data_IF_900046740603
#
_entry.id   IF_900046740603
#
_cell.length_a   1.000
_cell.length_b   1.000
_cell.length_c   1.000
_cell.angle_alpha   90.00
_cell.angle_beta   90.00
_cell.angle_gamma   90.00
#
_symmetry.space_group_name_H-M   'P 1'
#
loop_
_entity.id
_entity.type
_entity.pdbx_description
1 polymer ?
#
# COMPACT_ATOMS: atom_id res chain seq x y z
N UNK A 1 -39.15 -12.50 -20.77
CA UNK A 1 -38.01 -12.75 -20.02
C UNK A 1 -36.65 -13.29 -19.91
N UNK A 2 -35.86 -11.85 -20.91
CA UNK A 2 -34.46 -12.94 -21.05
C UNK A 2 -33.41 -12.46 -19.75
N UNK A 3 -32.54 -13.44 -19.49
CA UNK A 3 -31.76 -13.18 -18.62
C UNK A 3 -30.68 -14.47 -19.42
N UNK A 4 -30.36 -13.12 -20.41
CA UNK A 4 -28.68 -13.71 -20.86
C UNK A 4 -27.26 -13.23 -20.74
N UNK A 5 -26.03 -13.83 -20.23
CA UNK A 5 -25.07 -13.96 -20.21
C UNK A 5 -24.52 -13.37 -19.02
N UNK A 6 -24.52 -15.06 -18.62
CA UNK A 6 -23.65 -15.13 -17.08
C UNK A 6 -22.26 -15.07 -17.66
N UNK A 7 -21.35 -14.18 -17.96
CA UNK A 7 -19.97 -13.85 -17.42
C UNK A 7 -19.48 -14.75 -16.34
N UNK A 8 -19.14 -15.71 -16.92
CA UNK A 8 -18.39 -16.33 -15.64
C UNK A 8 -17.16 -15.65 -15.58
N UNK A 9 -16.83 -14.67 -14.81
CA UNK A 9 -15.88 -13.98 -13.95
C UNK A 9 -15.04 -14.98 -13.24
N UNK A 10 -13.96 -15.58 -14.33
CA UNK A 10 -12.97 -16.31 -14.28
C UNK A 10 -11.77 -16.06 -12.91
N UNK A 11 -11.80 -15.95 -11.58
CA UNK A 11 -10.70 -15.37 -10.84
C UNK A 11 -9.48 -15.88 -11.27
N UNK A 12 -8.66 -15.38 -11.57
CA UNK A 12 -7.27 -15.83 -12.48
C UNK A 12 -6.09 -15.73 -11.50
N UNK A 13 -5.85 -17.17 -11.37
CA UNK A 13 -4.84 -18.07 -9.93
C UNK A 13 -3.80 -16.94 -10.02
N UNK A 14 -3.25 -16.25 -8.88
CA UNK A 14 -1.93 -15.11 -8.91
C UNK A 14 -1.32 -15.99 -7.09
N UNK A 15 -0.31 -15.63 -7.43
CA UNK A 15 0.85 -15.89 -6.25
C UNK A 15 1.56 -14.69 -6.00
N UNK A 16 1.62 -14.31 -4.53
CA UNK A 16 2.70 -13.18 -4.20
C UNK A 16 3.70 -13.74 -3.39
N UNK A 17 5.27 -13.20 -3.34
CA UNK A 17 5.79 -13.20 -2.76
C UNK A 17 6.59 -11.82 -1.95
N UNK A 18 6.66 -11.68 -0.48
CA UNK A 18 7.12 -10.63 -0.20
C UNK A 18 7.93 -11.00 0.79
N UNK A 19 8.98 -9.88 0.78
CA UNK A 19 9.94 -9.70 1.37
C UNK A 19 10.03 -8.28 1.73
N UNK A 20 10.07 -8.21 3.26
CA UNK A 20 10.37 -7.48 4.53
C UNK A 20 11.68 -7.12 5.30
N UNK A 21 12.28 -5.88 5.02
CA UNK A 21 13.86 -5.52 6.11
C UNK A 21 13.16 -3.87 6.48
N UNK A 22 13.60 -4.57 7.91
CA UNK A 22 13.73 -3.15 8.66
C UNK A 22 15.10 -3.35 9.18
N UNK A 23 15.33 -1.56 9.03
CA UNK A 23 16.99 -1.20 9.93
C UNK A 23 16.88 -0.07 10.82
N UNK A 24 17.76 -0.19 11.67
CA UNK A 24 17.87 1.39 12.58
C UNK A 24 18.84 1.76 12.10
N UNK A 25 18.88 2.92 11.36
CA UNK A 25 20.35 4.06 11.05
C UNK A 25 20.61 4.53 12.52
N UNK A 26 19.92 5.00 13.68
CA UNK A 26 20.55 6.13 14.38
C UNK A 26 20.05 5.02 15.91
N UNK A 27 21.34 4.67 16.75
CA UNK A 27 20.92 4.69 18.02
C UNK A 27 20.05 5.31 18.66
N UNK A 28 19.01 4.67 19.56
CA UNK A 28 18.06 4.89 20.14
C UNK A 28 16.86 4.70 19.42
N UNK A 29 16.70 3.94 18.32
CA UNK A 29 15.93 3.72 17.97
C UNK A 29 14.70 5.34 17.12
N UNK A 30 15.42 6.40 16.76
CA UNK A 30 14.97 7.41 16.81
C UNK A 30 14.97 7.58 15.16
N UNK A 31 15.64 6.97 14.03
CA UNK A 31 15.45 6.48 12.37
C UNK A 31 15.42 5.02 12.13
N UNK A 32 14.33 4.88 11.57
CA UNK A 32 14.25 3.52 11.47
C UNK A 32 13.84 3.03 9.63
N UNK A 33 14.68 2.70 8.92
CA UNK A 33 14.02 2.33 7.64
C UNK A 33 13.65 1.00 6.84
N UNK A 34 12.43 1.04 6.63
CA UNK A 34 11.79 -0.68 6.57
C UNK A 34 11.60 0.01 4.29
N UNK A 35 12.28 -1.24 3.94
CA UNK A 35 12.34 -1.92 2.76
C UNK A 35 11.40 -3.01 2.47
N UNK A 36 10.38 -2.75 1.30
CA UNK A 36 9.32 -3.65 1.26
C UNK A 36 9.77 -4.30 -0.60
N UNK A 37 9.66 -5.53 -0.47
CA UNK A 37 9.28 -5.62 -1.90
C UNK A 37 8.45 -6.69 -2.30
N UNK A 38 7.88 -6.91 -3.39
CA UNK A 38 7.27 -7.94 -3.55
C UNK A 38 6.70 -8.41 -5.04
N UNK A 39 6.84 -9.46 -5.47
CA UNK A 39 6.31 -10.53 -6.63
C UNK A 39 5.47 -11.21 -6.31
N UNK A 40 4.40 -10.49 -7.52
CA UNK A 40 3.82 -11.23 -8.16
C UNK A 40 3.22 -11.99 -9.56
N UNK A 41 3.16 -12.81 -9.73
CA UNK A 41 2.81 -14.13 -10.67
C UNK A 41 1.59 -14.24 -10.53
N UNK A 42 0.72 -14.11 -11.93
CA UNK A 42 -0.31 -14.32 -12.33
C UNK A 42 -0.44 -14.89 -13.77
N UNK A 43 -1.40 -15.94 -14.15
CA UNK A 43 -1.76 -16.78 -14.94
C UNK A 43 -2.87 -15.21 -16.18
N UNK A 44 -2.52 -14.83 -16.24
CA UNK A 44 -3.37 -13.64 -16.80
C UNK A 44 -2.50 -13.04 -18.35
N UNK A 45 -3.04 -13.04 -19.52
CA UNK A 45 -2.60 -12.36 -20.77
C UNK A 45 -2.39 -11.07 -20.46
N UNK A 46 -1.71 -10.25 -19.23
CA UNK A 46 -1.86 -9.02 -19.29
C UNK A 46 -1.02 -8.15 -20.00
N UNK A 47 -0.89 -8.59 -21.00
CA UNK A 47 0.25 -7.30 -21.81
C UNK A 47 0.51 -6.08 -21.68
N UNK A 48 -0.26 -5.26 -20.93
CA UNK A 48 -0.35 -3.99 -20.76
C UNK A 48 0.27 -3.61 -19.31
N UNK A 49 0.42 -3.98 -18.52
CA UNK A 49 0.86 -3.52 -17.44
C UNK A 49 1.55 -4.29 -16.33
N UNK A 50 2.57 -5.29 -17.26
CA UNK A 50 3.35 -6.43 -16.00
C UNK A 50 4.78 -6.18 -16.52
N UNK A 51 5.43 -5.90 -16.01
CA UNK A 51 6.87 -5.87 -15.90
C UNK A 51 7.76 -7.11 -17.22
N UNK A 52 7.35 -7.95 -17.15
CA UNK A 52 6.99 -9.28 -18.16
C UNK A 52 5.79 -9.83 -18.30
N UNK A 53 5.87 -9.90 -19.48
CA UNK A 53 4.56 -11.10 -20.09
C UNK A 53 5.14 -11.98 -21.25
N UNK A 54 5.22 -13.22 -21.00
CA UNK A 54 5.02 -14.05 -21.92
C UNK A 54 4.05 -15.45 -22.20
N UNK A 55 3.09 -15.43 -22.92
CA UNK A 55 2.03 -16.12 -23.22
C UNK A 55 0.66 -15.87 -22.11
N UNK A 56 0.53 -17.30 -21.16
CA UNK A 56 -0.14 -16.78 -19.98
C UNK A 56 0.38 -16.82 -18.58
N UNK A 57 1.21 -15.89 -18.26
CA UNK A 57 2.53 -15.81 -17.06
C UNK A 57 2.49 -14.06 -17.15
N UNK A 58 2.08 -13.56 -16.29
CA UNK A 58 2.55 -12.44 -16.23
C UNK A 58 3.51 -12.20 -14.57
N UNK A 59 4.39 -11.57 -14.93
CA UNK A 59 5.38 -11.09 -13.73
C UNK A 59 5.27 -9.68 -13.34
N UNK A 60 5.06 -9.15 -12.03
CA UNK A 60 4.82 -7.55 -11.50
C UNK A 60 5.90 -7.30 -10.28
N UNK A 61 6.84 -6.67 -10.21
CA UNK A 61 7.37 -6.26 -9.00
C UNK A 61 6.96 -5.01 -8.69
N UNK A 62 6.61 -4.40 -7.29
CA UNK A 62 6.87 -3.44 -6.48
C UNK A 62 7.47 -3.46 -5.66
N UNK A 63 7.96 -1.74 -5.16
CA UNK A 63 8.87 -1.59 -4.28
C UNK A 63 8.35 -0.72 -3.52
N UNK A 64 8.70 -0.87 -1.89
CA UNK A 64 8.00 0.30 -1.20
C UNK A 64 9.76 0.89 -0.14
N UNK A 65 9.40 2.00 0.01
CA UNK A 65 10.28 2.46 1.26
C UNK A 65 9.85 3.30 2.23
N UNK A 66 10.01 2.92 3.57
CA UNK A 66 9.22 3.58 4.52
C UNK A 66 9.81 4.08 5.77
N UNK A 67 10.57 5.40 6.07
CA UNK A 67 11.31 6.02 7.07
C UNK A 67 10.35 6.57 7.72
N UNK A 68 10.49 5.86 9.24
CA UNK A 68 9.75 6.02 10.41
C UNK A 68 10.96 7.30 11.14
N UNK A 69 10.36 8.04 11.75
CA UNK A 69 10.97 9.16 12.25
C UNK A 69 10.27 9.14 13.95
N UNK A 70 11.11 8.95 14.98
CA UNK A 70 10.42 8.60 16.78
C UNK A 70 9.56 8.03 16.62
N UNK A 71 9.01 6.97 15.95
CA UNK A 71 7.72 6.33 15.33
C UNK A 71 6.41 7.21 15.64
N UNK A 72 6.90 8.64 15.29
CA UNK A 72 5.45 9.42 14.95
C UNK A 72 5.44 9.78 13.87
N UNK A 73 6.30 9.86 12.83
CA UNK A 73 6.57 10.57 11.56
C UNK A 73 6.64 9.30 10.78
N UNK A 74 6.71 9.25 9.48
CA UNK A 74 6.62 8.49 8.12
C UNK A 74 6.69 9.00 6.78
N UNK A 75 7.52 8.82 6.46
CA UNK A 75 7.83 8.88 5.26
C UNK A 75 7.59 8.01 4.12
N UNK A 76 6.85 7.61 3.35
CA UNK A 76 6.43 6.36 2.14
C UNK A 76 7.21 6.81 0.49
N UNK A 77 7.36 6.05 0.12
CA UNK A 77 7.74 6.12 -1.38
C UNK A 77 7.58 4.76 -2.39
N UNK A 78 6.70 4.77 -2.81
CA UNK A 78 6.43 3.36 -3.28
C UNK A 78 6.57 3.23 -4.90
N UNK A 79 7.00 2.23 -5.50
CA UNK A 79 6.78 2.16 -7.08
C UNK A 79 6.00 0.71 -7.20
N UNK A 80 4.78 1.16 -7.77
CA UNK A 80 3.81 0.19 -8.45
C UNK A 80 4.20 -0.56 -9.50
N UNK A 81 3.42 -1.19 -10.23
CA UNK A 81 3.61 -2.35 -11.72
C UNK A 81 3.70 -1.64 -12.58
N UNK A 82 2.99 -0.14 -12.87
CA UNK A 82 3.13 0.46 -13.56
C UNK A 82 4.27 1.57 -13.92
N UNK A 83 5.05 1.40 -13.03
CA UNK A 83 6.41 2.32 -12.94
C UNK A 83 6.04 3.75 -12.23
N UNK A 84 4.93 3.94 -11.60
CA UNK A 84 4.29 4.99 -11.66
C UNK A 84 5.21 5.06 -9.34
N UNK A 85 6.09 6.43 -9.65
CA UNK A 85 6.18 6.86 -8.57
C UNK A 85 5.15 7.04 -7.35
N UNK A 86 4.57 6.87 -6.27
CA UNK A 86 3.84 7.32 -4.95
C UNK A 86 4.82 7.79 -3.75
N UNK A 87 4.18 8.81 -3.53
CA UNK A 87 4.68 8.81 -2.11
C UNK A 87 3.61 9.44 -1.17
N UNK A 88 4.17 9.49 -0.16
CA UNK A 88 2.96 9.29 1.33
C UNK A 88 3.76 9.85 2.46
N UNK A 89 3.00 10.64 3.51
CA UNK A 89 3.13 10.70 4.54
C UNK A 89 2.12 10.63 5.73
N UNK A 90 2.78 10.24 6.89
CA UNK A 90 2.33 9.42 7.93
C UNK A 90 2.66 10.33 9.17
N UNK A 91 1.22 10.65 9.92
CA UNK A 91 1.75 11.32 11.74
C UNK A 91 1.04 10.33 12.32
N UNK A 92 1.66 9.44 13.52
CA UNK A 92 1.05 8.96 14.57
C UNK A 92 0.97 9.50 15.58
N UNK A 93 0.08 9.85 16.52
CA UNK A 93 -0.19 10.73 17.39
C UNK A 93 -1.00 10.05 18.32
N UNK A 94 -0.30 8.76 19.00
CA UNK A 94 -1.00 8.29 20.37
C UNK A 94 -2.51 8.28 20.45
N UNK A 95 -2.83 8.60 20.07
CA UNK A 95 -4.63 8.51 19.68
C UNK A 95 -5.00 8.10 18.32
N UNK A 96 -4.53 9.02 17.39
CA UNK A 96 -4.86 8.94 15.72
C UNK A 96 -3.95 8.43 14.97
N UNK A 97 -3.93 8.53 13.80
CA UNK A 97 -3.26 8.48 13.09
C UNK A 97 -3.52 8.97 11.49
N UNK A 98 -3.11 10.14 10.73
CA UNK A 98 -3.30 10.72 9.79
C UNK A 98 -2.31 10.15 8.41
N UNK A 99 -3.03 9.63 7.63
CA UNK A 99 -2.29 9.46 6.39
C UNK A 99 -2.04 10.43 5.19
N UNK A 100 -1.42 11.16 4.09
CA UNK A 100 -1.47 11.09 3.16
C UNK A 100 -1.25 10.83 2.32
N UNK A 101 -1.38 10.25 1.01
CA UNK A 101 -0.65 9.90 0.19
C UNK A 101 -1.20 10.33 -1.12
N UNK A 102 0.29 10.53 -1.84
CA UNK A 102 -0.04 11.20 -3.37
C UNK A 102 0.53 9.89 -4.73
N UNK A 103 -0.55 9.99 -5.25
CA UNK A 103 -0.45 8.45 -6.16
C UNK A 103 -1.03 9.52 -8.08
N UNK A 104 0.28 9.27 -8.53
CA UNK A 104 0.03 9.81 -9.71
C UNK A 104 -0.59 8.90 -11.27
N UNK A 105 -1.41 9.80 -11.66
CA UNK A 105 -2.07 8.24 -12.76
C UNK A 105 -2.18 9.01 -13.89
N UNK A 106 -1.66 8.25 -14.56
CA UNK A 106 -1.34 8.52 -16.51
C UNK A 106 -2.50 8.29 -17.03
N UNK A 107 -3.46 8.89 -17.44
CA UNK A 107 -4.39 8.35 -17.94
C UNK A 107 -4.79 9.07 -19.03
N UNK A 108 -4.54 8.34 -20.42
CA UNK A 108 -4.60 9.01 -21.73
C UNK A 108 -3.76 10.78 -22.00
N UNK A 109 -2.39 10.58 -21.45
CA UNK A 109 -1.75 11.39 -21.42
C UNK A 109 -1.85 13.04 -20.89
N UNK A 110 -3.10 12.38 -20.11
CA UNK A 110 -3.40 14.18 -19.04
C UNK A 110 -2.75 13.23 -17.35
N UNK A 111 -2.01 13.57 -17.26
CA UNK A 111 -1.56 13.63 -15.64
C UNK A 111 -2.74 13.71 -14.84
N UNK A 112 -3.65 12.95 -14.16
CA UNK A 112 -4.60 12.94 -13.28
C UNK A 112 -3.78 12.46 -11.74
N UNK A 113 -3.80 13.73 -11.14
CA UNK A 113 -3.48 12.95 -9.45
C UNK A 113 -4.04 12.66 -8.43
N UNK A 114 -4.01 11.77 -8.05
CA UNK A 114 -4.76 11.37 -6.89
C UNK A 114 -4.40 11.72 -5.76
N UNK A 115 -5.07 12.62 -4.64
CA UNK A 115 -4.72 12.59 -3.43
C UNK A 115 -5.38 12.03 -2.28
N UNK A 116 -5.16 10.88 -1.50
CA UNK A 116 -5.68 10.03 -0.77
C UNK A 116 -5.12 10.72 1.04
N UNK A 117 -6.36 11.01 1.98
CA UNK A 117 -6.20 11.67 2.99
C UNK A 117 -6.81 10.25 3.95
N UNK A 118 -6.30 9.47 4.79
CA UNK A 118 -6.96 8.62 5.55
C UNK A 118 -6.50 9.13 7.11
N UNK A 119 -7.86 9.19 8.06
CA UNK A 119 -7.49 9.15 9.39
C UNK A 119 -8.24 8.02 9.98
N UNK A 120 -6.87 7.14 10.91
CA UNK A 120 -7.38 6.24 11.94
C UNK A 120 -7.67 6.70 13.41
N UNK A 121 -8.04 5.94 14.09
CA UNK A 121 -8.49 6.63 15.52
C UNK A 121 -8.06 5.16 16.49
N UNK A 122 -7.44 5.06 17.60
CA UNK A 122 -7.30 4.29 18.53
C UNK A 122 -8.40 3.74 19.69
N UNK A 123 -8.87 2.83 19.37
CA UNK A 123 -10.38 2.58 20.39
C UNK A 123 -9.86 2.53 21.74
N UNK A 124 -8.68 2.17 22.07
CA UNK A 124 -8.40 1.54 23.57
C UNK A 124 -8.38 2.47 24.72
N UNK A 125 -8.60 3.84 24.00
CA UNK A 125 -8.85 4.86 25.42
C UNK A 125 -10.13 5.27 25.44
N UNK A 126 -10.80 5.21 24.51
CA UNK A 126 -12.83 4.89 25.05
C UNK A 126 -12.74 3.70 25.85
N UNK A 127 -12.49 2.61 25.59
CA UNK A 127 -12.56 1.52 26.59
C UNK A 127 -12.16 2.02 28.20
N UNK A 128 -11.03 2.43 28.11
CA UNK A 128 -10.58 2.66 29.71
C UNK A 128 -11.31 3.77 29.95
N UNK A 129 -11.76 4.64 29.33
CA UNK A 129 -12.85 5.74 30.00
C UNK A 129 -14.09 5.41 29.94
N UNK A 130 -14.48 4.27 29.79
CA UNK A 130 -16.03 3.61 29.71
C UNK A 130 -15.85 3.39 31.12
N UNK A 131 -14.65 2.29 31.22
CA UNK A 131 -14.50 1.23 32.61
C UNK A 131 -14.21 2.76 33.82
N UNK A 132 -13.37 3.63 33.81
CA UNK A 132 -13.72 4.03 34.79
C UNK A 132 -14.73 5.13 35.47
N UNK A 133 -15.66 5.40 34.21
CA UNK A 133 -17.11 5.87 34.52
C UNK A 133 -18.29 4.70 35.22
N UNK A 134 -17.83 3.05 35.30
CA UNK A 134 -18.71 2.65 35.92
C UNK A 134 -18.18 2.17 37.29
N UNK A 135 -17.04 2.67 38.06
CA UNK A 135 -16.82 2.80 39.19
C UNK A 135 -17.46 4.10 39.43
#
# INVERSE_FOLDING_TARGET
MMWSNGYIEGTVPSAEFGLHRSFDIFNENAIKLNSMSSLIISSSNRSINSFFSKGLISLDISYGLELVYKKSIMFRLGQNLDTQLSGGIGIDWDKFIVDYAFLPSPINGIFANHHLISLSIYLDWLQAKIKENKR
#
